data_IF_742948702507
#
_entry.id   IF_742948702507
#
_cell.length_a   1.000
_cell.length_b   1.000
_cell.length_c   1.000
_cell.angle_alpha   90.00
_cell.angle_beta   90.00
_cell.angle_gamma   90.00
#
_symmetry.space_group_name_H-M   'P 1'
#
loop_
_entity.id
_entity.type
_entity.pdbx_description
1 polymer ?
#
# COMPACT_ATOMS: atom_id res chain seq x y z
N UNK A 1 -15.27 21.13 54.08
CA UNK A 1 -14.08 20.36 53.45
C UNK A 1 -14.66 18.99 54.11
N UNK A 2 -14.74 18.73 52.65
CA UNK A 2 -14.89 17.01 52.10
C UNK A 2 -14.81 17.03 50.38
N UNK A 3 -13.49 16.75 50.06
CA UNK A 3 -12.80 16.65 48.65
C UNK A 3 -13.12 15.00 48.25
N UNK A 4 -14.13 14.33 46.69
CA UNK A 4 -13.89 13.13 46.57
C UNK A 4 -13.29 12.79 45.07
N UNK A 5 -12.14 11.83 45.49
CA UNK A 5 -11.50 11.31 45.24
C UNK A 5 -12.12 10.97 43.80
N UNK A 6 -11.47 11.00 42.40
CA UNK A 6 -12.34 10.30 40.85
C UNK A 6 -10.72 10.28 40.36
N UNK A 7 -10.46 9.09 39.85
CA UNK A 7 -9.40 8.45 38.98
C UNK A 7 -10.64 7.56 38.06
N UNK A 8 -10.11 8.12 36.67
CA UNK A 8 -11.05 6.71 35.54
C UNK A 8 -9.76 7.57 34.30
N UNK A 9 -9.55 6.30 33.53
CA UNK A 9 -8.58 6.63 32.47
C UNK A 9 -10.11 6.64 31.21
N UNK A 10 -9.49 7.45 30.19
CA UNK A 10 -10.00 7.39 28.74
C UNK A 10 -11.01 7.89 27.94
N UNK A 11 -10.18 8.29 26.87
CA UNK A 11 -10.92 8.55 25.89
C UNK A 11 -10.18 9.01 25.12
N UNK A 12 -9.15 9.20 24.19
CA UNK A 12 -9.24 9.70 22.62
C UNK A 12 -10.05 8.94 21.77
N UNK A 13 -10.99 10.17 20.92
CA UNK A 13 -11.23 10.33 19.86
C UNK A 13 -10.37 9.40 18.16
N UNK A 14 -11.00 8.07 18.31
CA UNK A 14 -10.11 7.30 17.10
C UNK A 14 -11.22 8.12 16.07
N UNK A 15 -10.84 8.67 14.99
CA UNK A 15 -11.14 8.99 13.27
C UNK A 15 -10.87 7.64 12.84
N UNK A 16 -11.84 6.55 12.55
CA UNK A 16 -12.16 5.10 12.17
C UNK A 16 -12.51 5.76 10.55
N UNK A 17 -12.33 4.53 9.48
CA UNK A 17 -13.10 4.86 8.80
C UNK A 17 -14.57 5.25 9.09
N UNK A 18 -15.08 6.07 8.38
CA UNK A 18 -16.81 6.14 8.77
C UNK A 18 -17.47 4.69 8.95
N UNK A 19 -17.97 4.33 9.92
CA UNK A 19 -19.54 3.21 10.10
C UNK A 19 -20.63 4.46 9.74
N UNK A 20 -21.29 4.12 8.75
CA UNK A 20 -22.47 3.94 8.62
C UNK A 20 -23.04 2.86 9.04
N UNK A 21 -22.58 2.76 10.75
CA UNK A 21 -24.52 2.27 11.46
C UNK A 21 -23.81 1.12 12.01
N UNK A 22 -23.31 1.22 13.73
CA UNK A 22 -23.96 0.20 14.99
C UNK A 22 -23.03 -1.19 14.86
N UNK A 23 -21.57 -0.37 15.39
CA UNK A 23 -21.40 -1.12 16.99
C UNK A 23 -20.11 -2.09 17.06
N UNK A 24 -19.28 -1.47 18.10
CA UNK A 24 -18.11 -2.12 19.02
C UNK A 24 -17.38 -3.09 18.48
N UNK A 25 -16.07 -2.52 18.50
CA UNK A 25 -15.14 -3.37 17.99
C UNK A 25 -14.21 -4.31 18.07
N UNK A 26 -13.47 -4.58 17.46
CA UNK A 26 -12.67 -5.93 17.62
C UNK A 26 -12.15 -6.79 16.18
N UNK A 27 -10.81 -6.74 16.20
CA UNK A 27 -9.89 -7.87 15.39
C UNK A 27 -11.06 -8.38 14.55
N UNK A 28 -10.04 -8.17 13.37
CA UNK A 28 -9.86 -8.82 12.02
C UNK A 28 -10.96 -10.36 11.48
N UNK A 29 -12.25 -10.08 12.11
CA UNK A 29 -13.12 -10.85 11.71
C UNK A 29 -14.58 -10.19 11.32
N UNK A 30 -15.14 -10.52 10.09
CA UNK A 30 -16.24 -10.83 9.86
C UNK A 30 -17.39 -11.29 9.97
N UNK A 31 -18.83 -10.49 9.65
CA UNK A 31 -19.91 -11.57 10.36
C UNK A 31 -20.49 -11.47 8.56
N UNK A 32 -20.78 -13.09 8.46
CA UNK A 32 -21.82 -13.47 6.87
C UNK A 32 -22.54 -12.67 6.36
N UNK A 33 -22.85 -11.57 5.53
CA UNK A 33 -23.85 -10.58 4.85
C UNK A 33 -23.12 -9.34 5.41
N UNK A 34 -22.00 -8.86 5.91
CA UNK A 34 -21.53 -7.87 6.18
C UNK A 34 -20.76 -7.35 4.32
N UNK A 35 -20.95 -5.62 4.42
CA UNK A 35 -19.95 -5.58 3.18
C UNK A 35 -19.33 -4.24 3.63
N UNK A 36 -17.97 -4.81 3.24
CA UNK A 36 -17.16 -3.13 3.58
C UNK A 36 -16.75 -2.70 2.14
N UNK A 37 -17.01 -1.21 2.09
CA UNK A 37 -16.02 -0.41 0.35
C UNK A 37 -15.19 -0.09 0.98
N UNK A 38 -13.80 -0.69 0.09
CA UNK A 38 -12.58 -0.43 0.02
C UNK A 38 -11.97 0.65 0.04
N UNK A 39 -13.10 1.97 -0.41
CA UNK A 39 -12.85 3.33 -0.77
C UNK A 39 -12.99 3.92 -2.32
N UNK A 40 -13.00 3.21 -3.09
CA UNK A 40 -13.51 3.23 -4.74
C UNK A 40 -14.62 4.16 -4.50
N UNK A 41 -15.06 5.62 -3.85
CA UNK A 41 -16.20 6.20 -4.27
C UNK A 41 -16.15 6.87 -5.56
N UNK A 42 -17.19 6.50 -6.44
CA UNK A 42 -17.62 6.68 -7.86
C UNK A 42 -18.86 5.97 -8.13
N UNK A 43 -19.09 6.26 -9.34
CA UNK A 43 -19.89 5.62 -10.17
C UNK A 43 -19.60 4.38 -10.63
N UNK A 44 -18.59 4.00 -10.51
CA UNK A 44 -18.14 2.29 -11.26
C UNK A 44 -17.55 1.87 -9.07
N UNK A 45 -18.25 2.54 -8.23
CA UNK A 45 -17.72 1.33 -6.73
C UNK A 45 -18.37 -0.15 -6.85
N UNK A 46 -17.44 -1.21 -7.64
CA UNK A 46 -17.94 -2.73 -8.13
C UNK A 46 -17.28 -3.11 -6.71
N UNK A 47 -16.44 -3.12 -6.35
CA UNK A 47 -16.01 -4.04 -5.12
C UNK A 47 -16.36 -3.36 -4.02
N UNK A 48 -17.46 -4.05 -3.66
CA UNK A 48 -18.00 -4.77 -2.04
C UNK A 48 -17.20 -5.64 -1.72
N UNK A 49 -16.48 -5.53 -0.87
CA UNK A 49 -15.85 -6.86 -0.36
C UNK A 49 -16.81 -7.21 0.58
N UNK A 50 -17.68 -8.97 0.36
CA UNK A 50 -18.07 -9.37 1.08
C UNK A 50 -17.97 -10.26 2.00
N UNK A 51 -18.51 -10.00 3.37
CA UNK A 51 -17.82 -10.82 4.12
C UNK A 51 -18.29 -12.52 3.95
N UNK A 52 -17.27 -13.46 3.34
CA UNK A 52 -17.79 -14.46 2.96
C UNK A 52 -16.67 -15.77 3.63
N UNK A 53 -17.99 -17.01 3.48
CA UNK A 53 -16.93 -18.11 4.05
C UNK A 53 -16.08 -19.32 3.00
N UNK A 54 -14.80 -18.97 3.76
CA UNK A 54 -13.88 -19.58 3.23
C UNK A 54 -13.02 -20.89 4.03
N UNK A 55 -13.84 -22.05 3.29
CA UNK A 55 -13.12 -22.83 4.57
C UNK A 55 -13.32 -23.35 5.81
N UNK A 56 -14.70 -22.71 6.45
CA UNK A 56 -15.34 -22.47 8.16
C UNK A 56 -14.83 -21.49 8.69
N UNK A 57 -14.20 -20.49 7.68
CA UNK A 57 -14.25 -19.31 8.28
C UNK A 57 -14.63 -18.01 8.09
N UNK A 58 -15.16 -17.24 8.88
CA UNK A 58 -15.63 -15.59 7.98
C UNK A 58 -14.43 -14.96 8.01
N UNK A 59 -14.31 -14.32 6.77
CA UNK A 59 -13.25 -13.30 6.00
C UNK A 59 -13.77 -12.95 5.12
N UNK A 60 -13.20 -11.46 4.97
CA UNK A 60 -13.46 -10.17 4.17
C UNK A 60 -12.81 -10.75 2.59
N UNK A 61 -13.90 -10.53 1.73
CA UNK A 61 -13.69 -11.25 0.25
C UNK A 61 -14.27 -10.56 -0.84
N UNK A 62 -13.61 -10.85 -1.95
CA UNK A 62 -15.09 -10.31 -3.04
C UNK A 62 -15.59 -11.34 -3.44
N UNK A 63 -17.23 -10.79 -3.66
CA UNK A 63 -18.32 -12.02 -4.26
C UNK A 63 -17.84 -12.86 -5.85
N UNK A 64 -17.04 -11.43 -6.36
CA UNK A 64 -16.53 -12.00 -7.93
C UNK A 64 -15.01 -12.11 -7.92
N UNK A 65 -14.72 -13.27 -8.29
CA UNK A 65 -13.34 -13.57 -8.17
C UNK A 65 -12.68 -13.29 -9.46
N UNK A 66 -13.19 -11.95 -10.06
CA UNK A 66 -12.77 -11.16 -11.25
C UNK A 66 -12.31 -10.05 -10.45
N UNK A 67 -12.78 -9.10 -9.08
CA UNK A 67 -12.63 -7.80 -8.73
C UNK A 67 -11.85 -7.94 -7.25
N UNK A 68 -11.43 -8.94 -6.88
CA UNK A 68 -10.94 -9.27 -6.01
C UNK A 68 -9.48 -8.89 -5.21
N UNK A 69 -9.11 -7.65 -5.90
CA UNK A 69 -7.50 -6.61 -6.49
C UNK A 69 -8.00 -6.06 -5.36
N UNK A 70 -7.99 -5.94 -3.66
CA UNK A 70 -7.77 -5.20 -2.80
C UNK A 70 -6.55 -5.24 -2.17
N UNK A 71 -5.59 -6.30 -2.99
CA UNK A 71 -3.98 -5.98 -2.41
C UNK A 71 -2.94 -5.08 -3.69
N UNK A 72 -2.88 -4.29 -3.24
CA UNK A 72 -1.46 -2.91 -3.86
C UNK A 72 -0.47 -3.23 -2.90
N UNK A 73 0.68 -2.89 -4.11
CA UNK A 73 1.89 -1.75 -3.69
C UNK A 73 2.19 -0.97 -4.51
N UNK A 74 2.94 0.31 -4.05
CA UNK A 74 3.40 1.29 -4.90
C UNK A 74 4.71 1.33 -5.34
N UNK A 75 4.48 1.63 -6.30
CA UNK A 75 5.75 2.47 -7.91
C UNK A 75 6.29 3.61 -7.69
N UNK A 76 7.22 3.90 -8.30
CA UNK A 76 7.45 5.23 -8.74
C UNK A 76 8.40 4.92 -9.66
N UNK A 77 7.35 5.72 -10.96
CA UNK A 77 7.78 6.02 -12.80
C UNK A 77 8.35 7.19 -12.41
N UNK A 78 9.87 6.94 -12.75
CA UNK A 78 10.38 7.80 -13.03
C UNK A 78 10.64 8.89 -14.19
N UNK A 79 9.81 8.10 -15.37
CA UNK A 79 9.50 8.88 -16.75
C UNK A 79 7.66 8.99 -16.83
N UNK A 80 7.36 8.93 -15.63
CA UNK A 80 5.78 8.92 -15.77
C UNK A 80 5.03 8.06 -17.06
N UNK A 81 6.08 6.86 -17.56
CA UNK A 81 5.36 6.16 -18.09
C UNK A 81 4.54 5.05 -17.46
N UNK A 82 3.46 4.42 -17.62
CA UNK A 82 2.30 3.24 -17.09
C UNK A 82 3.65 2.35 -16.69
N UNK A 83 3.53 1.86 -15.44
CA UNK A 83 4.08 0.67 -14.81
C UNK A 83 3.83 -0.56 -15.56
N UNK A 84 4.62 -1.26 -16.43
CA UNK A 84 5.17 -2.07 -17.27
C UNK A 84 5.30 -3.61 -16.38
N UNK A 85 4.15 -4.43 -16.26
CA UNK A 85 4.61 -6.09 -16.24
C UNK A 85 5.15 -6.70 -16.90
N UNK A 86 6.84 -6.99 -16.20
CA UNK A 86 7.77 -8.30 -17.07
C UNK A 86 6.28 -9.59 -17.44
N UNK A 87 7.12 -10.51 -18.45
CA UNK A 87 6.85 -12.04 -18.27
C UNK A 87 6.86 -12.51 -16.95
N UNK A 88 5.38 -13.40 -16.60
CA UNK A 88 5.32 -14.05 -15.23
C UNK A 88 6.87 -14.48 -14.96
N UNK A 89 7.39 -14.35 -13.71
CA UNK A 89 8.69 -14.85 -13.21
C UNK A 89 7.83 -16.48 -12.77
N UNK A 90 8.79 -17.51 -12.56
CA UNK A 90 8.56 -18.44 -12.09
C UNK A 90 8.61 -18.58 -10.64
N UNK A 91 8.43 -17.78 -9.62
CA UNK A 91 7.93 -17.49 -8.03
C UNK A 91 7.04 -16.56 -8.15
N UNK A 92 6.05 -16.80 -6.93
CA UNK A 92 4.98 -16.22 -6.75
C UNK A 92 5.30 -15.45 -5.30
N UNK A 93 4.65 -14.08 -5.73
CA UNK A 93 4.63 -13.47 -4.18
C UNK A 93 3.59 -13.01 -3.44
N UNK A 94 3.79 -13.20 -2.69
CA UNK A 94 2.25 -12.82 -1.26
C UNK A 94 2.33 -11.36 -1.24
N UNK A 95 1.29 -10.73 -1.40
CA UNK A 95 1.25 -9.21 -1.02
C UNK A 95 0.51 -8.39 0.26
N UNK A 96 -0.50 -9.96 0.03
CA UNK A 96 -1.73 -9.37 1.10
C UNK A 96 -1.10 -10.19 2.29
N UNK A 97 -0.33 -11.42 2.29
CA UNK A 97 0.41 -11.70 3.56
C UNK A 97 -0.34 -12.62 3.92
N UNK A 98 -1.78 -12.55 4.12
CA UNK A 98 -3.17 -13.47 3.65
C UNK A 98 -3.13 -14.92 3.62
N UNK A 99 -2.09 -15.18 1.87
CA UNK A 99 -2.09 -16.47 1.26
C UNK A 99 -3.31 -17.03 0.34
N UNK A 100 -4.18 -15.56 0.14
CA UNK A 100 -5.26 -15.86 -0.78
C UNK A 100 -4.83 -15.67 -2.44
N UNK A 101 -4.22 -14.09 -2.65
CA UNK A 101 -3.77 -13.85 -3.59
C UNK A 101 -2.06 -13.93 -3.78
N UNK A 102 -1.80 -14.86 -4.85
CA UNK A 102 -0.26 -14.63 -5.41
C UNK A 102 -0.41 -14.36 -6.60
N UNK A 103 0.24 -13.01 -7.05
CA UNK A 103 0.72 -12.76 -8.06
C UNK A 103 2.26 -13.08 -9.09
N UNK A 104 1.82 -13.46 -10.34
CA UNK A 104 3.08 -13.53 -10.55
C UNK A 104 3.30 -12.62 -11.63
N UNK A 105 2.59 -11.44 -12.10
CA UNK A 105 3.00 -10.34 -12.47
C UNK A 105 3.58 -9.44 -11.50
N UNK A 106 4.81 -8.36 -12.09
CA UNK A 106 5.67 -8.14 -11.60
C UNK A 106 5.93 -7.06 -12.52
N UNK A 107 6.46 -5.81 -12.10
CA UNK A 107 6.61 -4.40 -12.07
C UNK A 107 8.43 -4.26 -12.85
N UNK A 108 8.64 -4.26 -14.22
CA UNK A 108 10.03 -4.12 -14.92
C UNK A 108 10.70 -2.91 -13.78
N UNK A 109 12.13 -3.58 -13.57
CA UNK A 109 12.67 -2.88 -13.12
C UNK A 109 13.23 -1.09 -13.36
N UNK A 110 12.45 -1.02 -14.22
CA UNK A 110 12.57 0.26 -14.60
C UNK A 110 11.21 1.23 -13.43
N UNK A 111 10.25 0.53 -12.99
CA UNK A 111 9.31 0.78 -12.28
C UNK A 111 9.91 0.43 -11.14
N UNK A 112 10.41 0.76 -10.16
CA UNK A 112 10.79 -0.26 -8.85
C UNK A 112 9.52 0.53 -7.42
N UNK A 113 8.96 -0.79 -6.70
CA UNK A 113 8.61 -1.02 -5.45
C UNK A 113 9.07 0.06 -4.56
N UNK A 114 8.53 0.75 -4.15
CA UNK A 114 8.19 1.60 -2.47
C UNK A 114 8.43 0.75 -1.57
N UNK A 115 9.49 0.41 -0.73
CA UNK A 115 9.57 -0.21 0.40
C UNK A 115 10.08 0.06 1.93
N UNK A 116 9.80 -0.54 2.58
CA UNK A 116 10.69 -0.25 3.33
C UNK A 116 10.96 -2.28 4.69
N UNK A 117 12.21 -1.75 5.16
CA UNK A 117 12.24 -3.53 5.54
C UNK A 117 12.26 -2.74 7.04
N UNK A 118 10.96 -3.45 7.70
CA UNK A 118 10.31 -3.39 8.74
C UNK A 118 10.99 -4.61 9.45
N UNK A 119 11.12 -5.89 9.36
CA UNK A 119 11.64 -6.61 10.74
C UNK A 119 13.65 -6.94 10.72
N UNK A 120 13.82 -5.87 9.72
CA UNK A 120 14.99 -5.14 9.80
C UNK A 120 16.54 -6.39 9.38
N UNK A 121 15.62 -7.66 8.58
CA UNK A 121 16.45 -8.10 8.11
C UNK A 121 17.34 -8.34 6.66
N UNK A 122 17.43 -7.16 6.29
CA UNK A 122 17.85 -6.79 5.38
C UNK A 122 17.22 -7.11 4.01
N UNK A 123 16.22 -7.18 4.04
CA UNK A 123 15.76 -7.73 2.44
C UNK A 123 14.44 -7.29 2.52
N UNK A 124 13.89 -7.38 1.26
CA UNK A 124 12.04 -7.43 1.17
C UNK A 124 11.77 -8.56 0.58
N UNK A 125 11.28 -9.31 1.27
CA UNK A 125 10.37 -10.71 1.25
C UNK A 125 9.07 -10.63 1.56
N UNK A 126 8.54 -10.12 1.67
CA UNK A 126 7.28 -10.07 1.82
C UNK A 126 6.43 -8.71 1.84
N UNK A 127 5.12 -8.82 1.55
CA UNK A 127 4.41 -7.85 1.54
C UNK A 127 4.28 -6.63 2.42
N UNK A 128 4.41 -7.37 3.34
CA UNK A 128 4.27 -6.28 4.85
C UNK A 128 4.88 -5.07 4.54
N UNK A 129 6.57 -5.45 3.84
CA UNK A 129 7.60 -4.52 4.09
C UNK A 129 7.23 -3.53 2.61
N UNK A 130 6.19 -3.55 2.06
CA UNK A 130 5.62 -2.92 0.79
C UNK A 130 4.59 -1.92 1.17
N UNK A 131 4.49 -0.53 0.73
CA UNK A 131 3.35 0.27 1.09
C UNK A 131 1.92 -0.19 0.27
N UNK A 132 1.10 -0.60 0.61
CA UNK A 132 -0.23 -0.98 -0.01
C UNK A 132 -1.44 -0.84 0.73
N UNK A 133 -2.51 -1.69 0.95
CA UNK A 133 -3.68 -2.08 1.80
C UNK A 133 -3.19 -3.19 2.39
N UNK A 134 -2.11 -3.86 2.01
CA UNK A 134 -1.74 -5.14 3.25
C UNK A 134 -1.21 -4.36 4.44
N UNK A 135 -0.26 -3.20 4.25
CA UNK A 135 0.51 -2.91 5.21
C UNK A 135 -0.28 -2.30 6.88
N UNK A 136 -0.14 -2.65 8.08
CA UNK A 136 -0.65 -2.60 8.83
C UNK A 136 -0.48 -0.86 9.18
N UNK A 137 -1.54 -0.25 9.35
CA UNK A 137 -1.36 1.18 10.23
C UNK A 137 -0.98 0.88 11.92
N UNK A 138 -0.67 2.06 12.53
CA UNK A 138 -0.33 2.33 13.98
C UNK A 138 -1.67 1.78 14.57
N UNK A 139 -2.84 2.32 13.83
CA UNK A 139 -3.89 1.88 14.59
C UNK A 139 -4.19 0.00 14.89
N UNK A 140 -3.33 -0.57 13.97
CA UNK A 140 -3.57 -1.86 14.18
C UNK A 140 -4.44 -2.49 12.95
N UNK A 141 -4.82 -1.29 12.38
CA UNK A 141 -6.02 -1.71 11.08
C UNK A 141 -5.06 -1.75 9.77
N UNK A 142 -5.83 -2.49 8.44
CA UNK A 142 -4.73 -2.21 7.28
C UNK A 142 -5.12 -1.30 6.61
N UNK A 143 -4.28 -0.77 6.08
CA UNK A 143 -4.18 0.72 4.94
C UNK A 143 -5.75 0.78 4.17
N UNK A 144 -5.99 1.89 3.81
CA UNK A 144 -7.24 1.56 2.79
C UNK A 144 -6.26 1.55 1.46
N UNK A 145 -5.09 2.08 1.11
CA UNK A 145 -4.25 2.13 0.02
C UNK A 145 -2.71 1.88 0.50
N UNK A 146 -2.10 2.23 -0.86
CA UNK A 146 -0.92 2.67 -0.34
C UNK A 146 -0.35 4.07 0.21
N UNK A 147 -1.02 5.13 -0.29
CA UNK A 147 -0.77 6.55 0.48
C UNK A 147 -1.17 6.38 1.60
N UNK A 148 -2.19 5.96 1.81
CA UNK A 148 -2.57 5.87 3.55
C UNK A 148 -1.48 5.17 4.68
N UNK A 149 -1.14 4.03 3.79
CA UNK A 149 0.25 3.35 4.16
C UNK A 149 1.63 4.29 4.58
N UNK A 150 1.81 5.04 3.41
CA UNK A 150 2.63 5.45 3.35
C UNK A 150 2.68 7.28 4.02
N UNK A 151 1.12 7.57 4.32
CA UNK A 151 0.94 8.78 5.57
C UNK A 151 1.56 8.79 6.84
N UNK A 152 1.77 7.37 7.20
CA UNK A 152 1.86 6.58 8.69
C UNK A 152 3.41 7.72 8.69
N UNK A 153 4.52 7.61 7.65
CA UNK A 153 5.62 8.43 7.73
C UNK A 153 6.07 9.69 7.85
N UNK A 154 4.61 10.83 7.58
CA UNK A 154 4.52 12.26 7.68
C UNK A 154 4.55 12.96 9.08
N UNK A 155 5.65 12.57 9.71
CA UNK A 155 5.94 13.49 11.86
C UNK A 155 5.26 14.49 11.76
N UNK A 156 6.04 15.61 10.22
CA UNK A 156 5.37 16.78 10.65
C UNK A 156 3.83 17.06 10.16
N UNK A 157 3.45 16.49 9.15
CA UNK A 157 2.00 16.62 8.68
C UNK A 157 2.00 17.51 7.94
N UNK A 158 3.07 17.66 7.17
CA UNK A 158 2.74 18.83 6.00
C UNK A 158 2.46 17.92 4.24
N UNK A 159 2.08 16.63 4.31
CA UNK A 159 1.62 16.30 3.33
C UNK A 159 3.02 15.64 2.13
N UNK A 160 3.81 16.07 2.79
CA UNK A 160 5.35 15.18 2.01
C UNK A 160 6.13 14.23 3.03
N UNK A 161 6.15 13.30 2.31
CA UNK A 161 7.39 12.32 2.73
C UNK A 161 9.00 13.01 2.45
N UNK A 162 9.60 13.58 3.24
CA UNK A 162 11.15 13.81 3.33
C UNK A 162 12.05 14.18 3.77
N UNK A 163 13.33 14.43 3.76
CA UNK A 163 14.05 14.33 4.75
C UNK A 163 13.71 15.60 6.13
N UNK A 164 12.57 16.08 6.33
CA UNK A 164 12.37 16.34 7.83
C UNK A 164 11.49 15.31 8.36
N UNK A 165 10.75 14.03 7.86
CA UNK A 165 10.50 13.09 8.13
C UNK A 165 11.95 11.96 8.91
N UNK A 166 11.50 11.37 9.65
CA UNK A 166 12.52 10.25 10.37
C UNK A 166 12.36 8.84 9.83
N UNK A 167 10.82 8.55 9.24
CA UNK A 167 10.91 7.97 8.34
C UNK A 167 11.78 8.06 7.13
N UNK A 168 11.79 8.74 6.54
CA UNK A 168 12.26 8.82 5.17
C UNK A 168 13.24 8.41 4.58
N UNK A 169 14.49 8.65 5.41
CA UNK A 169 15.97 7.57 5.24
C UNK A 169 15.97 6.26 5.24
N UNK A 170 14.55 6.01 5.69
CA UNK A 170 14.53 4.14 5.67
C UNK A 170 14.08 3.43 4.55
N UNK A 171 13.54 4.38 3.72
CA UNK A 171 12.85 4.04 2.42
C UNK A 171 13.67 3.55 1.53
N UNK A 172 13.58 2.65 0.67
CA UNK A 172 14.04 2.01 -0.07
C UNK A 172 13.30 2.05 -1.68
N UNK A 173 14.26 2.02 -2.75
CA UNK A 173 13.45 1.56 -4.25
C UNK A 173 13.94 0.12 -4.42
N UNK A 174 12.97 -0.68 -4.66
CA UNK A 174 13.58 -2.25 -5.10
C UNK A 174 13.07 -2.50 -6.39
N UNK A 175 13.94 -2.57 -7.13
CA UNK A 175 14.05 -2.83 -8.78
C UNK A 175 14.59 -4.45 -8.61
N UNK A 176 13.56 -5.70 -8.96
CA UNK A 176 13.90 -7.12 -9.10
C UNK A 176 14.32 -7.46 -10.34
N UNK A 177 15.52 -7.07 -10.63
CA UNK A 177 16.59 -7.76 -12.33
C UNK A 177 16.60 -8.88 -12.32
N UNK A 178 16.65 -9.70 -10.95
CA UNK A 178 17.24 -10.91 -11.61
C UNK A 178 15.34 -11.81 -11.36
N UNK A 179 14.61 -11.10 -11.19
CA UNK A 179 13.10 -11.83 -10.87
C UNK A 179 12.67 -13.04 -10.14
N UNK A 180 13.42 -12.85 -8.72
CA UNK A 180 13.55 -13.95 -7.80
C UNK A 180 12.55 -13.68 -7.02
N UNK A 181 11.72 -12.40 -6.67
CA UNK A 181 11.27 -11.65 -5.88
C UNK A 181 11.41 -11.45 -4.62
N UNK A 182 12.73 -11.23 -4.31
CA UNK A 182 13.16 -11.32 -2.96
C UNK A 182 14.50 -9.89 -3.25
N UNK A 183 14.11 -8.74 -2.44
CA UNK A 183 15.20 -7.64 -3.03
C UNK A 183 16.05 -7.76 -2.15
N UNK A 184 17.12 -7.74 -2.17
CA UNK A 184 18.60 -8.15 -1.82
C UNK A 184 19.65 -7.14 -2.18
N UNK A 185 20.41 -6.94 -1.37
CA UNK A 185 21.90 -6.04 -1.52
C UNK A 185 22.41 -6.20 -2.61
N UNK A 186 22.28 -5.11 -3.92
CA UNK A 186 22.73 -4.92 -4.71
C UNK A 186 21.04 -4.70 -6.06
N UNK A 187 19.81 -4.76 -5.26
CA UNK A 187 18.52 -4.75 -6.21
C UNK A 187 17.36 -3.57 -5.26
N UNK A 188 17.72 -3.22 -4.01
CA UNK A 188 17.84 -2.16 -2.79
C UNK A 188 18.18 -0.94 -3.04
N UNK A 189 17.80 0.28 -3.45
CA UNK A 189 18.53 1.77 -3.64
C UNK A 189 18.11 2.65 -2.94
N UNK A 190 18.32 3.33 -1.95
CA UNK A 190 17.92 4.06 -0.81
C UNK A 190 17.27 5.21 -1.74
N UNK A 191 16.39 6.01 -1.31
CA UNK A 191 15.64 6.99 -2.20
C UNK A 191 16.45 8.18 -2.16
N UNK A 192 17.80 8.42 -1.19
CA UNK A 192 18.96 9.39 -1.60
C UNK A 192 19.88 9.18 -2.56
N UNK A 193 19.83 7.82 -2.69
CA UNK A 193 20.71 6.72 -3.89
C UNK A 193 20.08 7.02 -5.57
N UNK A 194 18.81 7.03 -5.11
CA UNK A 194 17.73 7.60 -6.13
C UNK A 194 17.76 8.62 -6.97
N UNK A 195 18.75 9.50 -5.88
CA UNK A 195 18.25 11.32 -5.92
C UNK A 195 16.89 11.90 -5.53
N UNK A 196 16.01 10.80 -5.32
CA UNK A 196 14.56 11.22 -4.66
C UNK A 196 14.68 12.32 -3.43
N UNK A 197 13.81 13.67 -3.35
CA UNK A 197 14.01 14.38 -2.39
C UNK A 197 13.03 14.63 -2.04
N UNK A 198 11.37 13.92 -2.55
CA UNK A 198 10.12 14.00 -1.56
C UNK A 198 8.91 13.11 -2.35
N UNK A 199 8.14 12.47 -1.66
CA UNK A 199 6.90 12.02 -2.37
C UNK A 199 5.85 12.50 -1.61
N UNK A 200 4.88 12.88 -2.61
CA UNK A 200 3.75 14.02 -1.89
C UNK A 200 2.53 12.66 -1.60
N UNK A 201 1.81 13.17 -0.60
CA UNK A 201 0.65 12.32 -0.21
C UNK A 201 -0.37 12.72 -0.77
N UNK A 202 -0.74 13.93 -1.11
CA UNK A 202 -2.05 14.15 -2.06
C UNK A 202 -2.25 13.20 -3.52
N UNK A 203 -2.71 12.79 -3.35
CA UNK A 203 -3.31 11.78 -4.60
C UNK A 203 -4.54 12.28 -4.91
N UNK A 204 -4.67 11.47 -6.49
CA UNK A 204 -5.91 11.84 -6.99
C UNK A 204 -6.25 9.80 -7.50
N UNK A 205 -7.18 9.82 -8.23
CA UNK A 205 -7.55 8.23 -8.85
C UNK A 205 -7.55 9.04 -10.04
N UNK A 206 -6.89 8.26 -10.78
CA UNK A 206 -6.94 8.10 -12.20
C UNK A 206 -6.43 6.28 -12.87
N UNK A 207 -7.34 5.94 -13.16
CA UNK A 207 -7.42 4.21 -13.45
C UNK A 207 -6.87 3.95 -14.65
N UNK A 208 -5.95 3.56 -14.73
CA UNK A 208 -5.09 3.02 -16.10
C UNK A 208 -4.58 1.33 -16.10
N UNK A 209 -5.16 0.14 -16.46
CA UNK A 209 -4.90 -0.73 -16.90
C UNK A 209 -4.13 -1.34 -18.30
N UNK A 210 -3.29 -2.64 -18.25
CA UNK A 210 -3.13 -3.39 -18.83
C UNK A 210 -4.18 -4.16 -19.26
N UNK A 211 -3.52 -4.30 -20.41
CA UNK A 211 -4.45 -6.09 -21.19
C UNK A 211 -4.86 -7.14 -20.14
N UNK A 212 -4.00 -7.31 -19.34
CA UNK A 212 -3.75 -8.41 -17.95
C UNK A 212 -4.35 -7.94 -16.70
N UNK A 213 -5.19 -6.91 -16.62
CA UNK A 213 -6.15 -6.43 -15.45
C UNK A 213 -4.91 -5.95 -13.97
N UNK A 214 -4.11 -5.81 -14.44
CA UNK A 214 -3.63 -5.00 -13.54
C UNK A 214 -3.16 -3.51 -13.56
N UNK A 215 -4.17 -2.50 -12.73
CA UNK A 215 -4.13 -1.39 -12.51
C UNK A 215 -3.78 -0.50 -11.76
N UNK A 216 -3.11 0.39 -11.97
CA UNK A 216 -2.51 1.73 -11.72
C UNK A 216 -4.08 2.36 -10.81
N UNK A 217 -4.41 3.21 -10.08
CA UNK A 217 -5.37 3.32 -9.62
C UNK A 217 -4.64 5.01 -9.12
N UNK A 218 -4.57 4.63 -8.11
CA UNK A 218 -3.86 6.21 -7.16
C UNK A 218 -3.04 6.34 -7.71
N UNK A 219 -2.54 7.99 -7.77
CA UNK A 219 -1.51 8.57 -8.51
C UNK A 219 -1.33 9.62 -7.80
N UNK A 220 0.28 10.12 -7.40
CA UNK A 220 1.00 11.17 -6.06
C UNK A 220 1.91 11.89 -7.46
N UNK A 221 2.60 12.93 -7.12
CA UNK A 221 3.59 13.23 -7.67
C UNK A 221 5.02 12.89 -6.74
N UNK A 222 6.32 12.58 -7.26
CA UNK A 222 7.21 13.01 -6.67
C UNK A 222 8.47 13.84 -7.16
N UNK A 223 9.14 14.07 -6.58
CA UNK A 223 10.49 15.23 -7.33
C UNK A 223 11.70 14.30 -6.97
N UNK A 224 12.84 14.62 -7.86
CA UNK A 224 13.98 14.25 -8.01
C UNK A 224 14.94 14.78 -9.06
N UNK A 225 16.23 14.61 -8.65
CA UNK A 225 17.28 15.10 -9.76
C UNK A 225 17.63 14.12 -10.61
N UNK A 226 17.74 14.37 -12.13
CA UNK A 226 18.00 13.88 -13.13
C UNK A 226 19.34 13.43 -12.76
N UNK A 227 20.12 12.68 -13.68
CA UNK A 227 21.47 12.61 -14.33
C UNK A 227 22.19 13.83 -14.70
N UNK A 228 21.14 14.98 -15.16
CA UNK A 228 21.62 15.90 -15.59
C UNK A 228 21.76 17.40 -14.96
N UNK A 229 21.57 16.71 -13.80
CA UNK A 229 21.13 17.77 -12.44
C UNK A 229 19.69 18.53 -12.42
N UNK A 230 18.85 18.29 -13.32
CA UNK A 230 17.81 19.06 -13.49
C UNK A 230 16.44 19.00 -12.53
N UNK A 231 16.26 19.04 -11.54
CA UNK A 231 14.96 18.50 -11.37
C UNK A 231 13.34 18.08 -11.97
N UNK A 232 13.37 17.15 -11.40
CA UNK A 232 12.12 16.29 -12.15
C UNK A 232 10.84 15.92 -11.73
N UNK A 233 10.20 15.67 -11.81
CA UNK A 233 8.81 14.93 -10.98
C UNK A 233 8.59 13.88 -11.81
N UNK A 234 8.38 12.73 -10.96
CA UNK A 234 7.37 11.60 -11.66
C UNK A 234 6.40 11.53 -10.94
N UNK A 235 6.07 9.76 -10.95
CA UNK A 235 4.71 9.51 -10.58
C UNK A 235 4.67 8.24 -9.12
N UNK A 236 4.28 8.42 -8.68
CA UNK A 236 3.77 7.36 -7.45
C UNK A 236 2.80 6.85 -7.81
N UNK A 237 2.46 5.46 -8.20
CA UNK A 237 1.26 4.71 -8.48
C UNK A 237 0.81 3.79 -7.51
N UNK A 238 -0.54 3.28 -7.13
CA UNK A 238 -1.04 2.61 -6.18
C UNK A 238 -1.42 1.45 -7.11
N UNK A 239 -0.89 0.37 -7.09
CA UNK A 239 -0.44 -0.97 -8.46
C UNK A 239 -1.72 -1.65 -8.06
N UNK A 240 -3.28 -1.74 -8.47
CA UNK A 240 -4.02 -3.23 -7.97
C UNK A 240 -3.51 -4.17 -9.32
N UNK A 241 -2.98 -5.39 -8.58
CA UNK A 241 -2.46 -6.31 -9.04
C UNK A 241 -3.51 -7.62 -9.62
N UNK A 242 -3.43 -8.36 -10.83
CA UNK A 242 -4.50 -9.21 -10.61
C UNK A 242 -4.25 -10.55 -10.03
N UNK A 243 -4.80 -11.01 -9.24
CA UNK A 243 -4.68 -12.35 -9.02
C UNK A 243 -4.41 -13.44 -10.07
N UNK A 244 -4.04 -14.34 -9.60
CA UNK A 244 -3.91 -15.08 -11.10
C UNK A 244 -3.79 -17.18 -10.59
#
# INVERSE_FOLDING_TARGET
>A
MQWLKWSMVGMLASLGCDEKGDGDGGDDECELGDTMNCGLGGEHADAEDECIEHEGVAMWGCSVAEFCACDTPLVLSFDGAEPRMGESASAAFDIDVAGGCLTTDWPEASTPWLALDRDGDGAIADGRELFGSGTRLASGARAAHGFAALAELDDNTDGLIDVRDAGFGKLVLWADDDLDKRGRAGELESLAGARVLSLELGWHSDRRCDDRGNCGIERAAFTWIDAGGSLRTGEIVDLHLACQ
#
